data_IF_221477935696
#
_entry.id   IF_221477935696
#
_cell.length_a   1.000
_cell.length_b   1.000
_cell.length_c   1.000
_cell.angle_alpha   90.00
_cell.angle_beta   90.00
_cell.angle_gamma   90.00
#
_symmetry.space_group_name_H-M   'P 1'
#
loop_
_entity.id
_entity.type
_entity.pdbx_description
1 polymer ?
#
# COMPACT_ATOMS: atom_id res chain seq x y z
N UNK A 1 6.29 29.72 -40.31
CA UNK A 1 6.42 29.01 -39.69
C UNK A 1 6.69 29.38 -37.90
N UNK A 2 6.96 29.62 -37.73
CA UNK A 2 7.74 30.20 -36.38
C UNK A 2 6.23 31.36 -35.93
N UNK A 3 5.37 31.92 -36.59
CA UNK A 3 4.20 32.56 -36.43
C UNK A 3 2.97 31.83 -35.87
N UNK A 4 2.89 30.17 -36.84
CA UNK A 4 2.02 29.07 -36.02
C UNK A 4 2.22 28.82 -34.59
N UNK A 5 3.51 28.65 -34.25
CA UNK A 5 4.13 28.05 -33.49
C UNK A 5 3.78 29.23 -32.00
N UNK A 6 3.92 30.42 -31.90
CA UNK A 6 3.75 31.52 -31.13
C UNK A 6 1.99 31.27 -30.90
N UNK A 7 1.16 30.91 -31.78
CA UNK A 7 0.09 31.09 -30.98
C UNK A 7 -0.97 30.13 -30.82
N UNK A 8 -0.18 29.10 -30.84
CA UNK A 8 -0.31 27.72 -30.55
C UNK A 8 0.36 27.56 -28.82
N UNK A 9 1.19 28.06 -28.73
CA UNK A 9 1.49 28.08 -27.24
C UNK A 9 1.11 29.58 -26.82
N UNK A 10 0.54 30.24 -27.14
CA UNK A 10 -0.08 31.39 -26.29
C UNK A 10 -2.08 31.05 -26.61
N UNK A 11 -2.20 30.19 -27.29
CA UNK A 11 -4.00 29.92 -27.20
C UNK A 11 -3.86 28.55 -25.92
N UNK A 12 -2.48 27.47 -25.76
CA UNK A 12 -2.46 26.40 -24.49
C UNK A 12 -2.52 27.22 -23.38
N UNK A 13 -1.83 28.29 -23.04
CA UNK A 13 -1.48 29.25 -21.35
C UNK A 13 -2.79 29.91 -21.06
N UNK A 14 -3.60 30.38 -22.31
CA UNK A 14 -4.98 30.94 -21.96
C UNK A 14 -5.95 30.39 -21.53
N UNK A 15 -6.05 28.65 -22.48
CA UNK A 15 -7.20 27.86 -22.07
C UNK A 15 -6.66 27.04 -20.52
N UNK A 16 -5.41 26.85 -19.93
CA UNK A 16 -4.82 26.78 -18.66
C UNK A 16 -5.49 27.62 -17.61
N UNK A 17 -4.96 28.52 -17.99
CA UNK A 17 -5.67 29.84 -16.94
C UNK A 17 -7.17 29.71 -16.53
N UNK A 18 -8.06 29.67 -18.01
CA UNK A 18 -9.36 29.05 -17.57
C UNK A 18 -9.90 28.20 -17.19
N UNK A 19 -9.16 27.21 -17.39
CA UNK A 19 -9.95 26.14 -16.61
C UNK A 19 -9.21 26.07 -15.50
N UNK A 20 -8.29 26.41 -14.61
CA UNK A 20 -7.87 26.71 -13.39
C UNK A 20 -8.69 27.61 -12.48
N UNK A 21 -8.99 28.90 -13.02
CA UNK A 21 -10.06 29.99 -12.72
C UNK A 21 -11.13 29.11 -12.48
N UNK A 22 -11.84 28.53 -13.17
CA UNK A 22 -12.96 27.93 -13.32
C UNK A 22 -13.11 26.69 -12.15
N UNK A 23 -12.40 26.07 -11.95
CA UNK A 23 -11.97 24.90 -10.70
C UNK A 23 -11.75 25.32 -9.89
N UNK A 24 -10.97 26.60 -9.31
CA UNK A 24 -10.96 27.62 -8.31
C UNK A 24 -12.28 28.29 -7.47
N UNK A 25 -13.26 28.74 -8.86
CA UNK A 25 -14.23 29.08 -8.68
C UNK A 25 -15.20 27.59 -8.28
N UNK A 26 -15.55 26.51 -8.39
CA UNK A 26 -16.29 25.78 -8.34
C UNK A 26 -15.99 25.18 -6.86
N UNK A 27 -14.66 25.04 -6.66
CA UNK A 27 -13.65 24.36 -5.16
C UNK A 27 -14.79 25.77 -4.03
N UNK A 28 -14.49 26.95 -4.70
CA UNK A 28 -15.05 28.48 -3.89
C UNK A 28 -16.45 27.69 -3.21
N UNK A 29 -17.24 27.51 -4.53
CA UNK A 29 -18.47 27.51 -4.17
C UNK A 29 -19.29 26.34 -3.84
N UNK A 30 -18.50 25.80 -3.58
CA UNK A 30 -19.21 24.07 -2.75
C UNK A 30 -18.50 24.61 -1.79
N UNK A 31 -17.46 25.23 -0.99
CA UNK A 31 -17.35 25.70 0.44
C UNK A 31 -18.46 26.62 0.79
N UNK A 32 -18.89 27.55 0.12
CA UNK A 32 -19.91 28.52 0.28
C UNK A 32 -21.22 27.94 0.54
N UNK A 33 -21.34 26.96 -0.39
CA UNK A 33 -22.55 26.18 -0.01
C UNK A 33 -22.26 24.77 1.23
N UNK A 34 -21.35 24.12 1.16
CA UNK A 34 -21.33 23.57 2.63
C UNK A 34 -21.37 24.29 3.79
N UNK A 35 -20.58 25.60 3.96
CA UNK A 35 -20.73 26.57 5.15
C UNK A 35 -21.90 27.02 4.89
N UNK A 36 -22.74 27.39 4.66
CA UNK A 36 -24.01 28.05 4.11
C UNK A 36 -25.35 27.24 4.79
N UNK A 37 -25.06 25.61 4.41
CA UNK A 37 -25.81 24.35 4.91
C UNK A 37 -25.89 23.67 6.40
N UNK A 38 -24.10 24.06 6.81
CA UNK A 38 -23.82 23.97 8.17
C UNK A 38 -24.64 25.01 9.02
N UNK A 39 -24.68 26.15 8.68
CA UNK A 39 -25.12 27.07 9.42
C UNK A 39 -26.74 27.50 9.13
N UNK A 40 -27.41 26.77 8.39
CA UNK A 40 -28.88 26.86 8.42
C UNK A 40 -29.11 25.44 9.26
N UNK A 41 -28.45 24.27 9.28
CA UNK A 41 -28.67 23.09 10.44
C UNK A 41 -28.75 23.73 12.01
N UNK A 42 -27.79 24.95 12.21
CA UNK A 42 -27.29 24.97 13.09
C UNK A 42 -28.54 26.10 13.66
N UNK A 43 -28.96 27.07 13.14
CA UNK A 43 -30.23 27.70 13.62
C UNK A 43 -31.42 27.02 13.24
N UNK A 44 -31.83 25.46 12.84
CA UNK A 44 -32.76 25.42 13.21
C UNK A 44 -33.16 24.21 14.52
N UNK A 45 -32.11 24.20 15.18
CA UNK A 45 -31.59 23.64 16.65
C UNK A 45 -32.11 24.67 18.15
N UNK A 46 -32.86 25.56 17.11
CA UNK A 46 -33.45 26.55 18.38
C UNK A 46 -34.78 26.86 18.56
N UNK A 47 -35.27 25.91 18.62
CA UNK A 47 -36.54 25.82 19.59
C UNK A 47 -37.78 24.50 20.02
N UNK A 48 -37.69 24.52 21.34
CA UNK A 48 -38.83 23.36 21.88
C UNK A 48 -38.32 23.46 23.17
N UNK A 49 -38.58 24.34 24.27
CA UNK A 49 -39.04 24.65 25.28
C UNK A 49 -40.04 23.67 25.41
N UNK A 50 -40.53 22.07 26.20
CA UNK A 50 -41.52 22.20 26.59
C UNK A 50 -41.54 21.89 28.01
N UNK A 51 -42.03 22.88 28.63
CA UNK A 51 -42.66 22.43 30.52
C UNK A 51 -43.47 21.68 30.87
N UNK A 52 -42.93 20.46 31.31
CA UNK A 52 -44.24 19.78 32.47
C UNK A 52 -44.05 19.55 33.82
N UNK A 53 -44.68 19.83 34.72
CA UNK A 53 -44.11 19.74 36.45
C UNK A 53 -44.57 18.69 36.81
N UNK A 54 -44.21 18.58 37.82
CA UNK A 54 -44.69 17.60 39.00
C UNK A 54 -43.51 16.50 39.44
N UNK A 55 -43.46 16.54 40.74
CA UNK A 55 -42.99 15.78 42.32
C UNK A 55 -41.98 15.25 41.76
N UNK A 56 -40.45 15.43 43.28
CA UNK A 56 -40.68 15.55 44.42
C UNK A 56 -40.18 14.14 44.85
N UNK A 57 -39.20 14.78 45.54
CA UNK A 57 -38.51 13.61 47.07
C UNK A 57 -36.53 13.12 46.17
N UNK A 58 -35.66 13.45 47.21
CA UNK A 58 -34.71 12.43 47.15
C UNK A 58 -33.41 13.06 47.09
N UNK A 59 -32.64 13.82 48.25
CA UNK A 59 -31.21 13.99 48.30
C UNK A 59 -30.49 13.39 48.74
N UNK A 60 -29.62 12.65 47.95
CA UNK A 60 -28.63 12.30 48.61
C UNK A 60 -27.55 12.82 47.92
N UNK A 61 -26.29 13.18 48.54
CA UNK A 61 -25.30 13.76 48.42
C UNK A 61 -24.22 12.83 48.52
N UNK A 62 -23.80 12.80 46.93
CA UNK A 62 -22.74 11.65 46.55
C UNK A 62 -21.29 13.06 46.18
N UNK A 63 -20.14 13.06 46.83
CA UNK A 63 -18.92 13.85 46.37
C UNK A 63 -18.28 13.40 45.04
N UNK A 64 -17.41 14.18 44.54
CA UNK A 64 -17.13 13.68 42.96
C UNK A 64 -15.84 12.55 43.38
N UNK A 65 -15.26 11.92 42.78
CA UNK A 65 -14.52 10.89 42.68
C UNK A 65 -13.56 11.37 41.90
N UNK A 66 -12.27 11.84 42.32
CA UNK A 66 -11.13 12.24 41.60
C UNK A 66 -11.16 11.21 40.68
N UNK A 67 -11.05 11.54 39.29
CA UNK A 67 -10.58 10.61 38.04
C UNK A 67 -8.57 10.77 37.68
N UNK A 68 -8.15 9.64 38.90
CA UNK A 68 -7.00 9.47 38.18
C UNK A 68 -6.64 9.75 36.80
N UNK A 69 -6.01 10.55 36.09
CA UNK A 69 -5.78 10.19 35.05
C UNK A 69 -4.05 9.85 34.74
N UNK A 70 -3.55 8.53 34.76
CA UNK A 70 -2.79 8.11 34.61
C UNK A 70 -2.77 6.57 34.12
N UNK A 71 -2.59 6.25 32.72
CA UNK A 71 -2.59 5.21 32.20
C UNK A 71 -2.27 5.03 30.64
N UNK A 72 -1.84 6.41 29.71
CA UNK A 72 -1.69 6.52 28.61
C UNK A 72 -0.80 6.74 27.95
N UNK A 73 0.52 7.08 28.80
CA UNK A 73 1.76 7.28 28.41
C UNK A 73 3.00 6.44 28.41
N UNK A 74 2.57 5.18 29.25
CA UNK A 74 3.48 4.20 29.27
C UNK A 74 3.76 3.36 28.03
N UNK A 75 2.94 3.25 27.21
CA UNK A 75 2.75 2.38 26.60
C UNK A 75 3.69 2.17 25.21
N UNK A 76 3.81 3.77 24.45
CA UNK A 76 4.78 4.16 23.88
C UNK A 76 5.98 3.92 24.40
N UNK A 77 6.89 3.96 25.39
CA UNK A 77 8.09 3.93 25.94
C UNK A 77 8.58 2.69 25.62
N UNK A 78 7.76 1.63 25.89
CA UNK A 78 8.31 0.06 25.70
C UNK A 78 8.75 -0.78 24.33
N UNK A 79 8.06 0.13 23.22
CA UNK A 79 8.18 -0.23 21.85
C UNK A 79 9.33 0.15 21.84
N UNK A 80 9.85 1.22 21.91
CA UNK A 80 11.08 1.81 21.38
C UNK A 80 12.37 1.25 21.92
N UNK A 81 12.35 0.90 23.08
CA UNK A 81 13.22 0.18 23.75
C UNK A 81 13.90 -1.17 23.39
N UNK A 82 12.96 -1.79 22.28
CA UNK A 82 13.50 -3.28 21.94
C UNK A 82 13.66 -2.85 20.61
N UNK A 83 14.19 -1.62 19.91
CA UNK A 83 14.61 -1.62 18.52
C UNK A 83 16.10 -1.33 18.90
N UNK A 84 17.07 -1.92 19.89
CA UNK A 84 18.42 -1.73 20.00
C UNK A 84 19.21 -2.34 18.84
N UNK A 85 18.73 -2.40 17.31
CA UNK A 85 19.54 -2.34 16.43
C UNK A 85 19.66 -2.24 15.26
N UNK A 86 18.90 -0.75 15.01
CA UNK A 86 18.81 0.43 13.69
C UNK A 86 17.04 -0.83 12.90
N UNK A 87 16.72 -1.81 13.97
CA UNK A 87 15.55 -2.19 12.75
C UNK A 87 14.36 -1.46 12.78
N UNK A 88 13.55 -0.72 11.81
CA UNK A 88 12.51 -0.05 12.24
C UNK A 88 11.05 -0.74 12.40
N UNK A 89 11.58 -2.06 13.24
CA UNK A 89 10.37 -2.70 13.49
C UNK A 89 10.34 -3.71 14.26
N UNK A 90 9.40 -3.92 15.24
CA UNK A 90 9.66 -5.10 16.30
C UNK A 90 8.73 -6.11 16.31
N UNK A 91 9.19 -7.35 16.91
CA UNK A 91 7.56 -7.45 17.24
C UNK A 91 7.37 -7.37 18.75
N UNK A 92 5.97 -7.54 18.96
CA UNK A 92 5.69 -7.19 20.41
C UNK A 92 3.90 -6.99 20.77
N UNK A 93 3.82 -7.81 22.09
CA UNK A 93 2.30 -8.19 22.51
C UNK A 93 1.70 -9.02 21.15
N UNK A 94 2.08 -9.89 20.38
CA UNK A 94 1.86 -10.99 19.33
C UNK A 94 1.72 -10.31 17.85
N UNK A 95 2.20 -9.61 17.90
CA UNK A 95 2.06 -8.51 16.29
C UNK A 95 3.45 -7.32 16.12
N UNK A 96 3.32 -6.97 14.58
CA UNK A 96 4.30 -6.76 14.34
C UNK A 96 3.96 -5.20 14.71
N UNK A 97 5.11 -3.79 14.99
CA UNK A 97 5.11 -3.12 15.12
C UNK A 97 5.92 -1.67 14.96
N UNK A 98 5.56 -1.12 14.09
CA UNK A 98 6.68 -0.51 13.14
C UNK A 98 6.73 1.10 13.14
N UNK A 99 7.90 1.61 13.64
CA UNK A 99 8.70 3.01 13.58
C UNK A 99 9.10 3.42 12.05
N UNK A 100 8.24 3.94 11.49
CA UNK A 100 8.38 4.03 10.12
C UNK A 100 8.79 5.85 10.62
N UNK A 101 9.97 6.15 9.58
CA UNK A 101 10.38 7.18 9.95
C UNK A 101 9.56 8.43 8.66
N UNK A 102 9.62 9.32 9.43
CA UNK A 102 8.20 10.30 8.99
C UNK A 102 9.23 10.49 7.17
N UNK A 103 8.33 10.41 6.08
CA UNK A 103 8.32 10.39 4.89
C UNK A 103 9.19 12.36 4.59
N UNK A 104 10.40 12.06 4.69
CA UNK A 104 11.33 12.88 4.35
C UNK A 104 11.03 13.87 2.71
N UNK A 105 10.43 14.98 3.02
CA UNK A 105 10.15 16.23 1.45
C UNK A 105 12.04 16.23 0.83
N UNK A 106 12.71 16.22 1.39
CA UNK A 106 14.27 16.27 1.48
C UNK A 106 14.88 15.62 0.22
N UNK A 107 14.55 15.80 -1.08
CA UNK A 107 15.38 14.95 -1.74
C UNK A 107 14.01 14.81 -2.86
N UNK A 108 13.05 14.75 -2.43
CA UNK A 108 11.87 14.48 -3.60
C UNK A 108 11.89 15.52 -4.74
N UNK A 109 11.56 15.17 -5.86
CA UNK A 109 11.60 15.87 -6.65
C UNK A 109 10.52 17.04 -6.94
N UNK A 110 10.49 18.22 -7.10
CA UNK A 110 8.76 19.11 -7.60
C UNK A 110 8.33 18.52 -8.70
N UNK A 111 7.43 19.58 -8.61
CA UNK A 111 6.21 18.95 -10.18
C UNK A 111 6.69 19.11 -11.03
N UNK A 112 7.45 20.70 -10.95
CA UNK A 112 8.29 21.13 -12.19
C UNK A 112 9.57 19.94 -12.83
N UNK A 113 9.87 19.62 -12.05
CA UNK A 113 11.77 18.55 -11.69
C UNK A 113 10.89 17.24 -12.92
N UNK A 114 9.34 17.02 -12.36
CA UNK A 114 9.07 15.66 -12.92
C UNK A 114 8.73 15.88 -14.39
N UNK A 115 7.74 17.19 -14.55
CA UNK A 115 7.64 17.78 -16.18
C UNK A 115 9.31 18.26 -16.85
N UNK A 116 9.81 18.49 -16.04
CA UNK A 116 11.56 18.58 -17.29
C UNK A 116 11.93 16.67 -17.50
N UNK A 117 11.78 15.89 -16.08
CA UNK A 117 12.09 14.63 -16.37
C UNK A 117 11.92 13.73 -17.37
N UNK A 118 10.35 14.20 -17.70
CA UNK A 118 9.54 13.42 -18.70
C UNK A 118 9.69 13.81 -20.05
N UNK A 119 10.30 15.36 -20.29
CA UNK A 119 10.88 15.47 -21.82
C UNK A 119 12.23 14.28 -21.92
N UNK A 120 13.13 14.03 -21.01
CA UNK A 120 13.67 12.95 -21.50
C UNK A 120 12.61 11.57 -21.86
N UNK A 121 13.05 11.27 -23.59
CA UNK A 121 12.15 10.10 -23.79
C UNK A 121 12.91 8.91 -23.47
N UNK A 122 12.35 8.12 -22.40
CA UNK A 122 13.04 6.61 -21.98
C UNK A 122 12.34 5.96 -23.38
N UNK A 123 13.65 5.50 -23.97
CA UNK A 123 13.51 4.78 -25.02
C UNK A 123 13.15 2.67 -24.97
N UNK A 124 12.46 3.20 -23.39
CA UNK A 124 12.13 2.42 -22.60
C UNK A 124 11.06 1.40 -22.92
N UNK A 125 10.76 -0.28 -23.36
CA UNK A 125 9.89 -0.88 -23.74
C UNK A 125 9.42 -1.46 -22.25
N UNK A 126 8.17 -1.64 -21.97
CA UNK A 126 7.76 -2.46 -20.08
C UNK A 126 8.49 -3.37 -20.29
N UNK A 127 9.04 -4.03 -19.07
CA UNK A 127 9.31 -5.22 -18.78
C UNK A 127 8.23 -5.68 -18.15
N UNK A 128 7.77 -6.80 -19.22
CA UNK A 128 6.90 -7.65 -18.58
C UNK A 128 7.16 -8.82 -17.14
N UNK A 129 6.46 -8.09 -15.71
CA UNK A 129 7.46 -8.38 -14.71
C UNK A 129 6.55 -9.81 -14.20
N UNK A 130 6.49 -11.02 -15.52
CA UNK A 130 5.25 -12.27 -15.14
C UNK A 130 7.00 -13.24 -14.25
N UNK A 131 6.26 -14.49 -14.25
CA UNK A 131 6.57 -15.80 -13.44
C UNK A 131 8.46 -15.58 -13.37
N UNK A 132 9.02 -16.21 -12.56
CA UNK A 132 10.38 -16.77 -13.04
C UNK A 132 9.75 -18.48 -13.70
N UNK A 133 11.18 -19.08 -13.67
CA UNK A 133 10.96 -20.26 -14.82
C UNK A 133 11.28 -21.28 -13.63
N UNK A 134 10.90 -22.34 -13.62
CA UNK A 134 10.80 -23.47 -12.85
C UNK A 134 11.93 -24.26 -13.94
N UNK A 135 13.31 -24.91 -13.30
CA UNK A 135 14.39 -25.43 -14.04
C UNK A 135 14.22 -26.37 -13.75
N UNK A 136 13.93 -27.85 -14.65
CA UNK A 136 14.57 -29.10 -13.39
C UNK A 136 16.34 -29.16 -14.08
N UNK A 137 17.44 -29.56 -13.24
CA UNK A 137 18.36 -30.19 -13.61
C UNK A 137 18.43 -31.65 -14.32
N UNK A 138 18.64 -31.76 -15.49
CA UNK A 138 18.51 -32.92 -16.14
C UNK A 138 19.44 -34.32 -14.99
N UNK A 139 20.48 -33.94 -14.79
CA UNK A 139 21.29 -34.89 -13.88
C UNK A 139 20.82 -35.38 -12.84
N UNK A 140 20.28 -34.60 -11.60
CA UNK A 140 20.56 -34.86 -10.27
C UNK A 140 18.70 -34.84 -9.86
N UNK A 141 17.56 -34.16 -11.17
CA UNK A 141 16.82 -33.58 -11.10
C UNK A 141 15.95 -32.74 -9.58
N UNK A 142 17.00 -32.12 -9.47
CA UNK A 142 16.53 -30.88 -8.75
C UNK A 142 16.03 -29.89 -9.43
N UNK A 143 14.63 -29.68 -8.71
CA UNK A 143 14.39 -28.23 -9.32
C UNK A 143 14.25 -27.24 -8.81
N UNK A 144 15.27 -26.19 -9.78
CA UNK A 144 15.55 -24.52 -8.69
C UNK A 144 14.79 -23.80 -9.73
N UNK A 145 14.04 -23.17 -8.93
CA UNK A 145 13.34 -21.65 -8.89
C UNK A 145 14.47 -20.52 -10.01
N UNK A 146 14.58 -20.64 -11.35
CA UNK A 146 15.64 -19.30 -11.87
C UNK A 146 14.47 -18.12 -12.10
N UNK A 147 14.85 -16.91 -11.89
CA UNK A 147 14.01 -15.75 -12.09
C UNK A 147 15.02 -14.65 -13.26
N UNK A 148 15.05 -15.10 -14.15
CA UNK A 148 15.90 -14.39 -15.30
C UNK A 148 15.67 -13.49 -16.06
N UNK A 149 16.44 -12.49 -15.22
CA UNK A 149 16.44 -11.19 -15.36
C UNK A 149 17.76 -10.90 -15.84
N UNK A 150 17.65 -9.77 -16.78
CA UNK A 150 19.17 -9.17 -17.97
C UNK A 150 19.73 -8.59 -17.01
N UNK A 151 21.21 -8.60 -16.72
CA UNK A 151 21.52 -7.86 -15.97
C UNK A 151 21.49 -6.42 -15.86
N UNK A 152 20.93 -5.63 -17.30
CA UNK A 152 20.77 -4.30 -17.05
C UNK A 152 19.14 -3.96 -16.21
N UNK A 153 18.31 -4.79 -16.19
CA UNK A 153 17.37 -4.43 -15.68
C UNK A 153 17.89 -4.87 -14.05
N UNK A 154 18.61 -5.62 -13.44
CA UNK A 154 18.71 -5.64 -12.36
C UNK A 154 19.88 -4.68 -11.77
N UNK A 155 20.32 -4.15 -12.97
CA UNK A 155 21.12 -2.76 -12.80
C UNK A 155 20.31 -1.54 -12.10
N UNK A 156 18.96 -1.27 -13.21
CA UNK A 156 17.59 -0.34 -13.19
C UNK A 156 17.37 -0.26 -12.20
N UNK A 157 17.24 -1.95 -11.44
CA UNK A 157 16.00 -1.90 -10.16
C UNK A 157 17.01 -1.56 -8.90
N UNK A 158 18.30 -1.79 -9.04
CA UNK A 158 18.81 -1.31 -7.87
C UNK A 158 19.17 -0.22 -7.63
N UNK A 159 19.16 0.55 -8.90
CA UNK A 159 19.35 2.21 -9.17
C UNK A 159 18.33 3.22 -8.58
N UNK A 160 16.81 2.06 -8.65
CA UNK A 160 15.73 3.09 -8.01
C UNK A 160 15.64 2.33 -7.08
N UNK A 161 16.08 1.40 -6.33
CA UNK A 161 16.04 1.13 -4.93
C UNK A 161 14.92 -0.23 -4.52
N UNK A 162 14.59 -0.61 -6.50
CA UNK A 162 13.69 -1.58 -6.06
C UNK A 162 13.46 -2.63 -5.36
N UNK A 163 12.78 -3.18 -4.56
CA UNK A 163 12.84 -4.33 -4.14
C UNK A 163 12.24 -5.24 -5.15
N UNK A 164 12.44 -6.49 -5.17
CA UNK A 164 12.22 -7.63 -5.81
C UNK A 164 12.26 -8.92 -5.26
N UNK A 165 13.85 -9.00 -4.45
CA UNK A 165 13.96 -9.90 -3.61
C UNK A 165 15.11 -9.58 -2.46
N UNK A 166 15.09 -10.03 -1.11
CA UNK A 166 15.53 -9.44 -0.18
C UNK A 166 17.25 -10.31 -0.88
N UNK A 167 17.69 -10.71 0.94
CA UNK A 167 18.61 -11.15 1.37
C UNK A 167 19.07 -12.52 0.22
N UNK A 168 19.55 -12.88 -0.64
CA UNK A 168 19.96 -14.00 -1.17
C UNK A 168 21.06 -14.91 -0.19
N UNK A 169 21.56 -14.80 0.74
CA UNK A 169 21.97 -15.69 2.04
C UNK A 169 21.16 -15.76 3.20
N UNK A 170 20.33 -15.36 3.33
CA UNK A 170 19.62 -15.53 4.37
C UNK A 170 18.04 -16.64 3.83
N UNK A 171 17.34 -17.52 4.53
CA UNK A 171 16.35 -18.54 4.35
C UNK A 171 15.70 -17.05 4.96
N UNK A 172 15.12 -16.06 4.44
CA UNK A 172 13.85 -15.45 4.76
C UNK A 172 13.24 -15.40 3.34
N UNK A 173 11.28 -14.83 3.57
CA UNK A 173 10.98 -14.86 2.77
C UNK A 173 9.54 -13.48 3.18
N UNK A 174 9.26 -13.35 2.37
CA UNK A 174 8.13 -11.67 2.63
C UNK A 174 7.08 -12.03 2.35
N UNK A 175 5.72 -11.90 2.56
CA UNK A 175 4.65 -12.21 2.32
C UNK A 175 3.94 -11.03 1.65
N UNK A 176 3.51 -11.07 0.26
CA UNK A 176 2.33 -9.60 -0.50
C UNK A 176 1.55 -9.79 -1.13
N UNK A 177 0.47 -8.79 -0.74
CA UNK A 177 -1.19 -9.07 -1.59
C UNK A 177 -1.42 -8.03 -2.25
N UNK A 178 -1.72 -7.78 -3.53
CA UNK A 178 -2.20 -7.02 -3.81
C UNK A 178 -3.90 -7.25 -4.07
N UNK A 179 -4.20 -5.91 -3.41
CA UNK A 179 -5.65 -5.75 -3.12
C UNK A 179 -6.82 -4.91 -4.22
N UNK A 180 -7.16 -5.34 -5.11
CA UNK A 180 -8.22 -4.36 -5.91
C UNK A 180 -9.82 -4.50 -5.65
N UNK A 181 -10.02 -5.89 -5.03
CA UNK A 181 -11.18 -5.77 -4.64
C UNK A 181 -11.80 -6.67 -3.41
N UNK A 182 -12.32 -6.56 -2.57
CA UNK A 182 -12.98 -7.78 -1.40
C UNK A 182 -14.01 -8.76 -2.24
N UNK A 183 -13.60 -9.92 -1.66
CA UNK A 183 -14.66 -10.90 -2.63
C UNK A 183 -14.54 -11.95 -1.10
N UNK A 184 -15.05 -11.33 0.31
CA UNK A 184 -15.36 -12.21 1.05
C UNK A 184 -14.42 -12.80 1.91
N UNK A 185 -12.99 -13.30 1.43
CA UNK A 185 -11.56 -14.08 1.70
C UNK A 185 -11.07 -13.29 2.56
N UNK A 186 -11.08 -11.96 2.69
CA UNK A 186 -9.97 -11.13 3.52
C UNK A 186 -9.81 -11.63 5.39
N UNK A 187 -11.27 -11.16 5.47
CA UNK A 187 -11.21 -11.99 6.90
C UNK A 187 -10.64 -13.02 7.53
N UNK A 188 -10.48 -14.23 6.56
CA UNK A 188 -9.93 -15.45 6.46
C UNK A 188 -8.70 -15.29 6.94
N UNK A 189 -8.26 -14.34 5.92
CA UNK A 189 -6.64 -14.38 5.48
C UNK A 189 -5.94 -13.58 6.57
N UNK A 190 -6.85 -12.37 7.20
CA UNK A 190 -5.93 -12.13 8.33
C UNK A 190 -6.34 -12.71 9.74
N UNK A 191 -7.19 -13.43 9.78
CA UNK A 191 -7.14 -14.04 11.22
C UNK A 191 -6.39 -15.08 10.80
N UNK A 192 -5.99 -15.75 10.01
CA UNK A 192 -4.18 -16.74 9.77
C UNK A 192 -3.08 -16.10 9.88
N UNK A 193 -3.13 -15.05 9.55
CA UNK A 193 -2.07 -14.35 9.64
C UNK A 193 -1.59 -14.16 10.98
N UNK A 194 -2.53 -13.59 11.89
CA UNK A 194 -2.81 -13.65 13.09
C UNK A 194 -2.37 -14.38 13.83
N UNK A 195 -3.05 -15.85 13.90
CA UNK A 195 -3.07 -16.84 14.27
C UNK A 195 -1.05 -17.32 14.18
N UNK A 196 -0.96 -17.38 12.84
CA UNK A 196 0.61 -17.69 12.62
C UNK A 196 1.57 -16.06 12.96
N UNK A 197 0.67 -15.35 13.29
CA UNK A 197 2.06 -14.53 13.62
C UNK A 197 2.90 -13.80 12.67
N UNK A 198 2.55 -13.63 11.77
CA UNK A 198 3.08 -13.40 10.36
C UNK A 198 2.34 -11.60 10.17
N UNK A 199 3.75 -10.80 9.68
CA UNK A 199 2.90 -9.60 9.05
C UNK A 199 3.46 -9.69 7.45
N UNK A 200 2.34 -9.24 6.51
CA UNK A 200 2.42 -9.18 5.34
C UNK A 200 2.32 -7.66 5.28
N UNK A 201 2.22 -7.43 3.68
CA UNK A 201 2.53 -5.99 3.13
C UNK A 201 1.55 -6.63 1.96
N UNK A 202 0.31 -4.98 2.11
CA UNK A 202 -1.14 -4.84 1.65
C UNK A 202 -1.10 -3.93 0.11
N UNK A 203 -1.20 -3.98 -1.02
CA UNK A 203 -1.44 -2.91 -1.78
C UNK A 203 -2.24 -2.94 -2.50
N UNK A 204 -3.03 -1.79 -2.03
CA UNK A 204 -4.26 -1.81 -1.84
C UNK A 204 -4.46 -0.25 -3.08
N UNK A 205 -5.42 -0.79 -4.14
CA UNK A 205 -6.07 0.53 -5.32
C UNK A 205 -6.62 1.44 -4.24
N UNK A 206 -7.48 2.16 -5.15
CA UNK A 206 -8.46 2.91 -4.50
C UNK A 206 -9.42 2.90 -4.85
N UNK A 207 -10.26 1.61 -5.36
CA UNK A 207 -11.29 0.70 -5.35
C UNK A 207 -11.39 0.05 -3.90
N UNK A 208 -10.17 -0.54 -3.48
CA UNK A 208 -10.24 -1.29 -2.06
C UNK A 208 -10.08 -0.32 -1.03
N UNK A 209 -9.66 0.87 -1.13
CA UNK A 209 -9.81 2.41 0.30
C UNK A 209 -10.96 2.52 -0.04
N UNK A 210 -11.71 2.50 -1.18
CA UNK A 210 -13.23 3.00 -0.81
C UNK A 210 -14.23 2.18 -0.01
N UNK A 211 -13.86 0.86 -0.52
CA UNK A 211 -14.99 -0.50 -0.18
C UNK A 211 -14.58 -1.27 1.00
N UNK A 212 -13.60 -1.39 1.10
CA UNK A 212 -13.29 -1.87 2.38
C UNK A 212 -11.97 -1.25 3.02
N UNK A 213 -12.57 -0.08 3.63
CA UNK A 213 -11.18 0.70 4.93
C UNK A 213 -11.44 -0.04 6.33
N UNK A 214 -12.23 -0.67 6.70
CA UNK A 214 -12.82 -1.60 7.96
C UNK A 214 -11.47 -3.11 7.76
N UNK A 215 -11.53 -2.60 6.67
CA UNK A 215 -10.17 -4.11 6.50
C UNK A 215 -9.07 -3.34 6.47
N UNK A 216 -8.51 -2.47 5.77
CA UNK A 216 -7.34 -1.65 6.08
C UNK A 216 -7.06 -1.18 6.98
N UNK A 217 -8.00 -0.70 8.14
CA UNK A 217 -8.00 -0.45 9.44
C UNK A 217 -7.44 -1.71 10.05
N UNK A 218 -8.05 -2.77 9.99
CA UNK A 218 -8.05 -3.81 10.62
C UNK A 218 -6.42 -4.75 10.63
N UNK A 219 -5.99 -4.40 8.78
CA UNK A 219 -4.42 -4.57 8.85
C UNK A 219 -3.53 -3.82 9.55
N UNK A 220 -3.90 -2.75 9.38
CA UNK A 220 -2.93 -1.60 10.34
C UNK A 220 -2.95 -1.95 11.80
N UNK A 221 -4.15 -2.39 12.18
CA UNK A 221 -3.94 -2.78 13.83
C UNK A 221 -3.66 -4.34 14.19
N UNK A 222 -3.65 -4.98 13.43
CA UNK A 222 -3.11 -6.74 13.68
C UNK A 222 -1.17 -6.21 13.10
N UNK A 223 -0.68 -4.92 12.61
CA UNK A 223 0.94 -5.36 12.11
C UNK A 223 1.00 -5.14 10.88
N UNK A 224 -0.04 -4.83 10.00
CA UNK A 224 0.14 -5.43 8.33
C UNK A 224 1.19 -3.87 7.91
N UNK A 225 1.35 -3.65 6.76
CA UNK A 225 1.91 -2.70 6.14
C UNK A 225 1.30 -2.94 4.78
N UNK A 226 0.88 -1.54 4.58
CA UNK A 226 -0.22 -0.75 3.01
C UNK A 226 0.78 -0.24 2.48
N UNK A 227 0.51 -0.47 1.03
CA UNK A 227 1.29 -0.19 0.07
C UNK A 227 0.66 0.35 -0.75
N UNK A 228 1.08 1.20 -1.76
CA UNK A 228 0.14 2.31 -2.67
C UNK A 228 0.18 1.13 -4.11
N UNK A 229 -0.89 0.92 -4.83
CA UNK A 229 -1.11 0.08 -5.79
C UNK A 229 -1.98 1.10 -7.03
N UNK A 230 -1.65 2.33 -7.12
CA UNK A 230 -2.60 3.59 -7.92
C UNK A 230 -4.03 3.37 -7.60
N UNK A 231 -4.53 4.70 -7.80
CA UNK A 231 -6.30 4.64 -7.78
C UNK A 231 -6.55 3.42 -8.56
N UNK A 232 -6.87 3.68 -10.26
CA UNK A 232 -7.71 2.86 -11.03
C UNK A 232 -6.82 1.56 -11.55
N UNK A 233 -5.62 1.76 -10.86
CA UNK A 233 -4.89 0.53 -11.59
C UNK A 233 -5.01 0.18 -13.09
N UNK A 234 -4.20 1.30 -13.69
CA UNK A 234 -3.59 1.41 -14.98
C UNK A 234 -2.33 1.31 -15.41
N UNK A 235 -2.21 0.60 -16.77
CA UNK A 235 -0.93 0.73 -16.58
C UNK A 235 -0.06 2.22 -17.13
N UNK A 236 0.81 1.87 -16.26
CA UNK A 236 1.64 3.51 -15.83
C UNK A 236 3.02 3.88 -16.98
N UNK A 237 3.25 3.09 -17.35
CA UNK A 237 4.23 2.96 -18.28
C UNK A 237 4.43 4.06 -19.76
N UNK A 238 3.39 4.16 -19.90
CA UNK A 238 2.94 5.74 -21.19
C UNK A 238 2.07 6.74 -20.85
N UNK A 239 1.89 6.86 -19.25
CA UNK A 239 0.96 7.74 -18.72
C UNK A 239 1.71 9.07 -19.03
N UNK A 240 0.98 10.46 -18.73
CA UNK A 240 1.76 11.73 -18.70
C UNK A 240 1.62 11.87 -17.22
N UNK A 241 2.57 12.95 -16.39
CA UNK A 241 3.01 12.99 -15.48
C UNK A 241 1.64 13.11 -14.79
N UNK A 242 1.18 14.02 -15.00
CA UNK A 242 -0.46 14.20 -14.17
C UNK A 242 -1.12 13.34 -14.10
N UNK A 243 -1.42 12.85 -15.02
CA UNK A 243 -2.55 10.90 -14.58
C UNK A 243 -0.78 10.25 -13.63
N UNK A 244 -0.21 10.09 -13.97
CA UNK A 244 1.05 9.42 -12.75
C UNK A 244 0.70 9.64 -11.53
N UNK A 245 0.61 11.27 -11.36
CA UNK A 245 0.78 11.88 -10.20
C UNK A 245 -0.85 11.80 -9.59
N UNK A 246 -1.82 11.67 -10.25
CA UNK A 246 -3.21 11.41 -10.32
C UNK A 246 -3.41 10.00 -9.73
N UNK A 247 -2.84 9.09 -10.68
CA UNK A 247 -2.95 7.69 -9.81
C UNK A 247 -2.33 7.55 -8.71
N UNK A 248 -0.90 7.87 -8.30
CA UNK A 248 -0.40 7.68 -7.06
C UNK A 248 -0.20 8.53 -6.29
N UNK A 249 -0.15 9.90 -6.37
CA UNK A 249 -0.43 10.73 -5.10
C UNK A 249 -1.84 10.61 -4.95
N UNK A 250 -2.66 10.49 -5.65
CA UNK A 250 -4.48 10.84 -5.67
C UNK A 250 -4.76 9.51 -4.65
N UNK A 251 -3.95 8.48 -5.06
CA UNK A 251 -4.42 7.14 -3.52
C UNK A 251 -3.91 7.59 -2.63
N UNK A 252 -2.62 8.12 -1.84
CA UNK A 252 -2.07 8.09 -0.93
C UNK A 252 -3.10 9.66 -0.06
N UNK A 253 -3.88 10.30 -1.47
CA UNK A 253 -4.59 11.44 -0.27
C UNK A 253 -6.12 11.36 -0.19
N UNK A 254 -6.12 9.84 -1.00
CA UNK A 254 -7.64 9.10 -0.65
C UNK A 254 -7.45 8.49 0.53
N UNK A 255 -6.07 7.61 0.69
CA UNK A 255 -6.10 6.65 2.04
C UNK A 255 -6.06 7.56 3.23
N UNK A 256 -5.29 8.49 3.17
CA UNK A 256 -5.54 9.87 4.12
C UNK A 256 -6.58 10.57 4.49
N UNK A 257 -7.72 10.80 3.43
CA UNK A 257 -9.02 11.18 3.69
C UNK A 257 -10.01 10.56 4.09
N UNK A 258 -9.90 9.23 3.74
CA UNK A 258 -10.44 7.73 4.56
C UNK A 258 -9.98 7.53 6.04
N UNK A 259 -8.99 7.22 6.14
CA UNK A 259 -8.20 6.53 7.27
C UNK A 259 -7.05 7.58 8.00
N UNK A 260 -7.36 9.00 8.82
CA UNK A 260 -6.52 10.11 8.34
C UNK A 260 -5.53 9.35 9.77
N UNK A 261 -5.54 8.59 10.67
CA UNK A 261 -4.66 8.17 11.96
C UNK A 261 -3.45 7.24 10.99
N UNK A 262 -4.16 6.90 9.77
CA UNK A 262 -3.28 5.58 9.21
C UNK A 262 -1.68 5.81 9.41
N UNK A 263 -0.86 5.04 8.97
CA UNK A 263 0.94 5.18 9.20
C UNK A 263 1.38 5.59 7.47
N UNK A 264 2.11 5.82 7.62
CA UNK A 264 2.71 6.28 5.82
C UNK A 264 2.66 5.41 4.97
N UNK A 265 2.47 5.33 3.96
CA UNK A 265 2.34 3.99 3.07
C UNK A 265 3.85 4.68 1.99
N UNK A 266 4.97 3.99 2.27
CA UNK A 266 6.49 4.23 2.16
C UNK A 266 6.42 3.35 0.69
N UNK A 267 6.05 2.02 0.25
CA UNK A 267 6.17 1.18 -0.57
C UNK A 267 4.74 1.28 -2.08
N UNK A 268 5.60 1.41 -2.73
CA UNK A 268 4.45 1.18 -4.41
C UNK A 268 5.07 0.19 -5.20
N UNK A 269 3.60 -0.67 -5.43
CA UNK A 269 4.04 -0.98 -6.72
C UNK A 269 2.92 -1.10 -7.46
N UNK A 270 3.62 -1.08 -9.34
CA UNK A 270 3.21 -0.64 -10.36
C UNK A 270 2.00 -1.85 -10.07
N UNK A 271 0.70 -1.06 -10.73
CA UNK A 271 -0.52 -2.17 -11.59
C UNK A 271 0.03 -3.19 -12.66
N UNK A 272 -0.43 -4.63 -12.77
CA UNK A 272 0.23 -5.84 -13.49
C UNK A 272 1.41 -6.27 -13.36
N UNK A 273 2.47 -5.46 -12.71
CA UNK A 273 3.95 -5.35 -12.66
C UNK A 273 4.29 -4.76 -13.97
N UNK A 274 3.52 -3.85 -14.60
CA UNK A 274 3.92 -3.43 -15.32
C UNK A 274 5.02 -2.07 -15.47
N UNK A 275 6.13 -2.17 -15.54
CA UNK A 275 6.95 -1.05 -14.92
C UNK A 275 8.21 -0.31 -16.05
N UNK A 276 8.86 0.43 -15.92
CA UNK A 276 9.62 1.17 -17.02
C UNK A 276 10.81 1.99 -16.43
N UNK A 277 11.86 2.67 -16.69
CA UNK A 277 12.61 3.01 -15.76
C UNK A 277 12.26 4.34 -15.73
N UNK A 278 11.13 4.32 -16.18
CA UNK A 278 10.33 5.66 -16.02
C UNK A 278 9.11 5.93 -15.05
N UNK A 279 8.71 4.52 -14.79
CA UNK A 279 7.85 4.54 -13.48
C UNK A 279 8.64 4.20 -12.40
N UNK A 280 9.91 3.93 -12.25
CA UNK A 280 10.46 3.23 -10.93
C UNK A 280 11.28 4.94 -10.63
N UNK A 281 12.04 5.51 -12.04
CA UNK A 281 12.42 6.77 -11.39
C UNK A 281 11.33 7.61 -10.67
N UNK A 282 10.51 7.76 -11.10
CA UNK A 282 9.18 8.78 -11.11
C UNK A 282 8.63 8.32 -9.62
N UNK A 283 8.86 7.05 -9.15
CA UNK A 283 7.85 6.50 -7.70
C UNK A 283 8.88 6.49 -6.91
N UNK A 284 10.45 6.62 -6.89
CA UNK A 284 11.37 7.07 -6.50
C UNK A 284 11.28 8.31 -5.76
N UNK A 285 11.37 9.46 -7.11
CA UNK A 285 11.53 10.65 -6.75
C UNK A 285 9.96 11.27 -6.14
N UNK A 286 9.08 10.54 -6.25
CA UNK A 286 7.88 10.95 -4.91
C UNK A 286 8.11 10.00 -3.31
N UNK A 287 9.36 9.75 -3.04
CA UNK A 287 9.81 9.48 -2.29
C UNK A 287 9.32 7.61 -1.75
N UNK A 288 8.99 6.99 -3.41
CA UNK A 288 8.28 5.36 -2.67
C UNK A 288 9.66 4.46 -2.96
N UNK A 289 9.30 3.25 -2.18
CA UNK A 289 10.21 2.13 -2.77
C UNK A 289 9.71 1.69 -3.11
N UNK A 290 9.75 1.01 -4.54
CA UNK A 290 9.11 -0.12 -5.33
C UNK A 290 9.19 -1.46 -4.68
N UNK A 291 7.72 -1.99 -4.73
CA UNK A 291 7.96 -3.51 -4.40
C UNK A 291 7.05 -4.13 -5.58
N UNK A 292 8.27 -4.98 -6.29
CA UNK A 292 8.11 -6.30 -7.26
C UNK A 292 8.06 -7.60 -6.65
N UNK A 293 8.47 -9.00 -7.28
CA UNK A 293 8.32 -10.15 -6.86
C UNK A 293 9.25 -10.75 -7.40
N UNK A 294 9.74 -11.64 -6.38
CA UNK A 294 10.28 -12.97 -7.17
C UNK A 294 9.69 -14.43 -7.60
N UNK A 295 8.89 -14.17 -6.84
CA UNK A 295 7.70 -15.40 -6.93
C UNK A 295 5.97 -14.83 -7.26
N UNK A 296 5.85 -15.72 -8.00
CA UNK A 296 4.22 -15.52 -8.18
C UNK A 296 3.67 -16.63 -8.91
N UNK A 297 2.25 -16.75 -8.98
CA UNK A 297 1.70 -17.80 -9.66
C UNK A 297 0.48 -16.89 -10.29
N UNK A 298 -0.59 -17.73 -11.28
CA UNK A 298 -1.77 -17.08 -11.30
C UNK A 298 -2.81 -17.52 -10.31
N UNK A 299 -2.94 -16.86 -10.03
CA UNK A 299 -4.33 -17.03 -8.47
C UNK A 299 -5.49 -16.02 -8.36
N UNK A 300 -5.37 -15.25 -9.36
CA UNK A 300 -6.36 -13.93 -9.68
C UNK A 300 -7.52 -14.14 -10.22
N UNK A 301 -7.34 -15.52 -11.29
CA UNK A 301 -8.93 -15.74 -11.66
C UNK A 301 -9.65 -16.63 -10.67
N UNK A 302 -10.57 -15.77 -10.17
CA UNK A 302 -11.78 -16.35 -9.88
C UNK A 302 -12.84 -17.38 -10.02
N UNK A 303 -12.59 -17.71 -11.50
CA UNK A 303 -13.40 -18.78 -12.22
C UNK A 303 -12.79 -19.92 -12.34
N UNK A 304 -11.21 -19.59 -11.97
CA UNK A 304 -10.41 -20.71 -12.32
C UNK A 304 -9.16 -20.90 -11.54
N UNK A 305 -9.57 -21.47 -10.38
CA UNK A 305 -8.95 -20.89 -8.99
C UNK A 305 -8.11 -22.93 -8.92
N UNK A 306 -6.39 -23.06 -8.66
CA UNK A 306 -5.98 -24.31 -8.86
C UNK A 306 -6.21 -24.95 -7.75
N UNK A 307 -6.31 -26.43 -7.68
CA UNK A 307 -6.16 -27.08 -6.07
C UNK A 307 -4.78 -26.92 -5.46
N UNK A 308 -5.72 -26.67 -4.36
CA UNK A 308 -4.71 -26.49 -3.32
C UNK A 308 -3.22 -27.19 -3.26
N UNK A 309 -3.73 -28.48 -3.04
CA UNK A 309 -2.33 -29.04 -3.07
C UNK A 309 -1.29 -29.11 -3.82
N UNK A 310 -1.60 -28.85 -5.05
CA UNK A 310 -1.10 -28.70 -6.06
C UNK A 310 0.00 -27.36 -6.09
N UNK A 311 -0.70 -26.17 -6.02
CA UNK A 311 0.07 -24.91 -5.45
C UNK A 311 0.75 -24.84 -4.36
N UNK A 312 0.23 -25.77 -3.15
CA UNK A 312 0.88 -25.53 -1.84
C UNK A 312 2.37 -26.20 -2.52
N UNK A 313 2.15 -27.35 -3.30
CA UNK A 313 4.09 -27.88 -3.75
C UNK A 313 4.78 -27.09 -4.39
N UNK A 314 3.80 -26.89 -5.40
CA UNK A 314 4.43 -25.42 -6.54
C UNK A 314 5.26 -24.41 -5.67
N UNK A 315 4.26 -23.68 -4.89
CA UNK A 315 4.60 -22.90 -3.98
C UNK A 315 6.55 -23.26 -2.85
N UNK A 316 6.26 -24.60 -2.44
CA UNK A 316 7.37 -25.10 -1.83
C UNK A 316 8.33 -25.07 -2.71
N UNK A 317 8.37 -25.80 -3.80
CA UNK A 317 9.32 -25.73 -5.10
C UNK A 317 9.94 -24.82 -5.75
N UNK A 318 9.49 -23.31 -5.31
CA UNK A 318 9.35 -22.26 -5.98
C UNK A 318 10.52 -21.43 -4.72
N UNK A 319 10.55 -21.53 -3.45
CA UNK A 319 10.66 -21.34 -2.14
C UNK A 319 12.45 -21.19 -2.44
N UNK A 320 12.83 -20.22 -2.21
CA UNK A 320 13.66 -19.53 -2.03
C UNK A 320 14.34 -18.29 -1.32
N UNK A 321 15.54 -18.48 -1.00
CA UNK A 321 16.45 -17.12 0.02
C UNK A 321 15.71 -16.10 -0.61
N UNK A 322 15.22 -14.95 0.56
CA UNK A 322 15.19 -13.30 0.04
C UNK A 322 13.55 -13.59 -0.90
N UNK A 323 13.00 -14.54 -0.75
CA UNK A 323 11.61 -14.62 -1.84
C UNK A 323 10.42 -13.39 -1.53
N UNK A 324 10.74 -12.48 -2.38
CA UNK A 324 9.27 -11.52 -2.17
C UNK A 324 8.00 -12.57 -2.84
N UNK A 325 7.11 -12.52 -2.51
CA UNK A 325 5.93 -13.82 -2.83
C UNK A 325 4.38 -12.65 -3.30
N UNK A 326 4.13 -12.71 -4.44
CA UNK A 326 3.04 -11.78 -5.05
C UNK A 326 1.73 -12.88 -4.82
N UNK A 327 0.65 -12.67 -3.87
CA UNK A 327 -0.40 -13.17 -4.13
C UNK A 327 -1.44 -12.27 -3.73
N UNK A 328 -3.00 -13.12 -4.24
CA UNK A 328 -4.15 -12.07 -4.62
C UNK A 328 -5.17 -12.67 -3.35
N UNK A 329 -5.88 -11.84 -2.83
CA UNK A 329 -6.42 -12.08 -1.95
C UNK A 329 -8.03 -12.75 -2.15
N UNK A 330 -8.06 -12.34 -3.38
CA UNK A 330 -9.61 -13.38 -3.86
C UNK A 330 -9.37 -14.30 -4.42
N UNK A 331 -8.33 -14.59 -4.24
CA UNK A 331 -8.32 -16.69 -4.19
C UNK A 331 -8.54 -17.64 -3.13
N UNK A 332 -9.22 -18.09 -3.55
CA UNK A 332 -9.98 -19.32 -2.55
C UNK A 332 -8.98 -20.10 -2.53
N UNK A 333 -7.97 -20.28 -3.04
CA UNK A 333 -6.77 -21.52 -3.07
C UNK A 333 -5.86 -20.80 -2.03
N UNK A 334 -5.62 -19.66 -2.54
CA UNK A 334 -4.71 -18.88 -1.14
C UNK A 334 -5.29 -18.55 0.12
N UNK A 335 -6.31 -18.36 0.24
CA UNK A 335 -6.84 -18.42 1.37
C UNK A 335 -6.94 -19.62 2.29
N UNK A 336 -7.27 -20.72 1.64
CA UNK A 336 -7.10 -22.28 1.58
C UNK A 336 -6.11 -22.97 2.31
N UNK A 337 -5.06 -22.21 1.55
CA UNK A 337 -3.20 -22.73 2.14
C UNK A 337 -2.75 -22.43 2.78
N UNK A 338 -3.18 -20.91 2.89
CA UNK A 338 -2.37 -19.87 3.87
C UNK A 338 -1.96 -20.54 4.69
N UNK A 339 -2.39 -21.24 5.74
CA UNK A 339 -1.81 -21.07 6.89
C UNK A 339 -0.92 -22.84 6.93
N UNK A 340 -1.29 -23.65 6.03
CA UNK A 340 -0.45 -24.51 5.64
C UNK A 340 1.08 -23.83 4.95
N UNK A 341 0.75 -23.60 4.47
CA UNK A 341 1.40 -23.04 3.79
C UNK A 341 3.34 -21.97 4.69
N UNK A 342 2.70 -21.36 5.54
CA UNK A 342 3.17 -20.58 6.73
C UNK A 342 4.44 -21.69 6.75
N UNK A 343 3.40 -22.97 7.88
CA UNK A 343 3.76 -23.97 8.49
C UNK A 343 5.15 -24.69 7.74
N UNK A 344 4.86 -25.09 6.32
CA UNK A 344 5.51 -25.61 5.42
C UNK A 344 6.82 -24.59 4.88
N UNK A 345 6.75 -23.63 5.18
CA UNK A 345 8.21 -22.52 4.53
C UNK A 345 8.64 -22.69 6.59
N UNK A 346 8.20 -22.45 7.33
CA UNK A 346 9.02 -22.60 8.69
C UNK A 346 9.43 -23.83 9.19
N UNK A 347 8.96 -25.02 8.77
CA UNK A 347 9.59 -26.02 8.44
C UNK A 347 10.82 -26.71 7.79
N UNK A 348 10.61 -25.58 6.55
CA UNK A 348 11.83 -25.71 5.16
C UNK A 348 13.15 -24.42 6.30
N UNK A 349 12.68 -24.21 7.52
CA UNK A 349 13.88 -23.90 7.86
C UNK A 349 13.68 -21.77 7.99
N UNK A 350 13.11 -21.47 7.08
CA UNK A 350 12.67 -19.93 6.60
C UNK A 350 11.65 -19.23 7.50
N UNK A 351 12.58 -17.71 7.77
CA UNK A 351 11.54 -17.08 8.54
C UNK A 351 11.05 -16.06 7.43
N UNK A 352 9.58 -15.91 8.32
CA UNK A 352 8.31 -15.11 7.65
C UNK A 352 8.58 -13.72 8.04
N UNK A 353 9.36 -12.65 7.63
CA UNK A 353 9.20 -10.89 7.72
C UNK A 353 8.68 -9.75 7.01
N UNK A 354 8.81 -8.70 7.94
CA UNK A 354 7.77 -7.58 7.10
C UNK A 354 9.10 -7.73 6.13
N UNK A 355 8.43 -6.47 4.57
CA UNK A 355 8.94 -5.82 3.68
C UNK A 355 10.12 -5.12 4.01
N UNK A 356 9.47 -4.41 5.19
CA UNK A 356 10.47 -3.36 5.86
C UNK A 356 11.84 -3.88 6.70
N UNK A 357 12.10 -5.23 6.69
CA UNK A 357 13.12 -6.02 6.68
C UNK A 357 14.52 -5.96 5.48
N UNK A 358 13.92 -5.74 4.30
CA UNK A 358 15.07 -5.27 3.31
C UNK A 358 15.31 -3.92 3.00
N UNK A 359 16.80 -3.76 3.80
CA UNK A 359 17.54 -2.59 3.71
C UNK A 359 17.96 -2.01 2.13
#
# INVERSE_FOLDING_TARGET
>A
MLYFIFEAISFNSTIREKSLKTYINYKTLLYSVALALILACLSSCKNEVVSNPGDGIGRERVQPRETTETSKETKAETAADNASDGKIWAFADGKYVFNFPERSDEGLATIDEMYDMSTARFDDQPDDWFFGKTVRDNDTGEVTYVWDRSADTLETLKKYRTIYRGDETRKVCYLTFDCGYEYGTMDTILDTLKEKQVSATFFVNGHYVRSASDKIQRMIDEGHIIGNHAVNHYDLTGVSVDTFLEEVQGLEELYYETLPDAPPMLYFRPPSGDCNEWVLKFADKLGYRTVMWSWAYKDFDTDAQPDVDETLEKVMTGLHNGEVMLLHPESKTNTEMLGKMIDKIRDAGFEILPICDIE
#
